data_IF_129021147565
#
_entry.id   IF_129021147565
#
_cell.length_a   1.000
_cell.length_b   1.000
_cell.length_c   1.000
_cell.angle_alpha   90.00
_cell.angle_beta   90.00
_cell.angle_gamma   90.00
#
_symmetry.space_group_name_H-M   'P 1'
#
loop_
_entity.id
_entity.type
_entity.pdbx_description
1 polymer ?
#
# COMPACT_ATOMS: atom_id res chain seq x y z
N UNK A 1 24.14 -4.95 -5.48
CA UNK A 1 22.01 -5.36 -5.20
C UNK A 1 21.54 -6.07 -4.58
N UNK A 2 21.24 -6.36 -4.23
CA UNK A 2 20.20 -7.59 -3.56
C UNK A 2 18.74 -7.33 -3.53
N UNK A 3 18.13 -8.27 -4.66
CA UNK A 3 16.90 -7.63 -5.11
C UNK A 3 15.84 -9.15 -4.27
N UNK A 4 14.78 -9.08 -3.72
CA UNK A 4 14.16 -10.04 -3.31
C UNK A 4 12.31 -10.20 -3.38
N UNK A 5 12.12 -11.23 -3.37
CA UNK A 5 10.51 -11.49 -3.79
C UNK A 5 9.75 -10.85 -3.18
N UNK A 6 7.98 -11.13 -2.87
CA UNK A 6 7.04 -10.53 -2.81
C UNK A 6 7.19 -10.81 -0.30
N UNK A 7 8.19 -11.41 0.04
CA UNK A 7 8.32 -11.92 1.24
C UNK A 7 8.76 -10.50 1.65
N UNK A 8 9.87 -9.72 0.83
CA UNK A 8 10.59 -8.83 1.66
C UNK A 8 9.91 -7.55 2.35
N UNK A 9 8.78 -7.10 1.72
CA UNK A 9 7.87 -6.28 2.23
C UNK A 9 7.70 -6.69 3.80
N UNK A 10 7.75 -8.23 4.35
CA UNK A 10 6.99 -8.37 5.40
C UNK A 10 7.07 -7.94 6.53
N UNK A 11 6.44 -7.66 7.46
CA UNK A 11 7.05 -7.35 8.93
C UNK A 11 8.19 -8.36 9.91
N UNK A 12 7.62 -9.95 9.32
CA UNK A 12 8.25 -10.80 9.64
C UNK A 12 10.01 -10.86 9.24
N UNK A 13 9.91 -10.49 7.87
CA UNK A 13 11.20 -10.65 7.09
C UNK A 13 11.94 -9.98 8.20
N UNK A 14 12.14 -8.56 8.22
CA UNK A 14 12.17 -7.89 9.42
C UNK A 14 12.87 -8.18 10.49
N UNK A 15 11.71 -8.60 11.24
CA UNK A 15 11.77 -9.66 12.57
C UNK A 15 12.47 -10.84 12.79
N UNK A 16 12.65 -11.43 11.43
CA UNK A 16 13.89 -12.62 11.57
C UNK A 16 15.13 -12.10 11.47
N UNK A 17 15.53 -11.13 10.22
CA UNK A 17 16.60 -10.37 9.86
C UNK A 17 17.53 -9.69 10.82
N UNK A 18 16.41 -8.75 11.26
CA UNK A 18 16.76 -7.69 12.24
C UNK A 18 17.44 -6.38 11.57
N UNK A 19 18.65 -5.88 11.83
CA UNK A 19 19.23 -4.50 11.21
C UNK A 19 19.92 -5.06 9.74
N UNK A 20 20.10 -5.95 9.37
CA UNK A 20 20.89 -6.92 8.41
C UNK A 20 20.21 -6.71 6.91
N UNK A 21 18.53 -6.71 7.14
CA UNK A 21 17.76 -5.83 6.02
C UNK A 21 18.06 -4.85 5.75
N UNK A 22 18.69 -3.90 6.27
CA UNK A 22 19.13 -2.24 5.63
C UNK A 22 20.07 -2.84 4.35
N UNK A 23 19.33 -1.43 3.36
CA UNK A 23 19.51 -1.63 2.10
C UNK A 23 19.34 -2.58 1.08
N UNK A 24 18.67 -3.87 1.63
CA UNK A 24 17.90 -4.47 0.75
C UNK A 24 16.79 -4.28 0.43
N UNK A 25 16.61 -4.20 -1.49
CA UNK A 25 15.76 -4.52 -2.26
C UNK A 25 14.41 -5.57 -2.44
N UNK A 26 13.13 -5.30 -2.79
CA UNK A 26 12.27 -6.05 -2.89
C UNK A 26 10.78 -5.26 -3.44
N UNK A 27 9.77 -6.22 -3.97
CA UNK A 27 8.87 -5.62 -4.77
C UNK A 27 8.12 -5.05 -3.53
N UNK A 28 7.44 -3.77 -4.17
CA UNK A 28 6.66 -2.66 -3.38
C UNK A 28 6.92 -2.08 -2.60
N UNK A 29 6.74 -1.58 -1.23
CA UNK A 29 6.63 -0.02 -0.88
C UNK A 29 5.64 0.28 -0.27
N UNK A 30 6.20 1.52 0.84
CA UNK A 30 4.76 2.19 0.79
C UNK A 30 5.50 3.81 1.56
N UNK A 31 4.44 4.64 1.45
CA UNK A 31 4.98 6.02 2.40
C UNK A 31 4.78 5.89 3.63
N UNK A 32 5.35 5.92 4.55
CA UNK A 32 5.03 5.74 6.48
C UNK A 32 4.40 6.95 6.32
N UNK A 33 4.76 7.93 5.84
CA UNK A 33 3.55 9.56 6.34
C UNK A 33 2.80 9.74 4.91
N UNK A 34 2.18 9.21 4.72
CA UNK A 34 0.93 8.87 3.66
C UNK A 34 -0.35 9.89 4.48
N UNK A 35 -1.03 10.66 4.27
CA UNK A 35 -2.32 10.70 5.50
C UNK A 35 -2.96 9.46 5.33
N UNK A 36 -2.82 9.38 6.74
CA UNK A 36 -3.96 8.07 7.16
C UNK A 36 -3.42 7.14 7.10
N UNK A 37 -1.98 6.53 7.19
CA UNK A 37 -1.37 5.44 7.02
C UNK A 37 -0.92 5.10 8.11
N UNK A 38 -1.08 6.38 9.33
CA UNK A 38 -0.59 5.12 10.92
C UNK A 38 -1.80 4.66 11.53
N UNK A 39 -2.79 5.71 11.42
CA UNK A 39 -4.30 5.42 11.93
C UNK A 39 -4.46 3.90 11.28
N UNK A 40 -4.20 3.84 10.04
CA UNK A 40 -4.05 2.31 9.02
C UNK A 40 -3.04 0.90 9.64
N UNK A 41 -1.73 1.55 10.03
CA UNK A 41 -1.49 0.66 10.80
C UNK A 41 -1.75 0.32 12.36
N UNK A 42 -2.22 1.13 12.74
CA UNK A 42 -3.02 1.03 14.39
C UNK A 42 -4.45 0.05 14.85
N UNK A 43 -5.39 0.28 13.69
CA UNK A 43 -6.34 0.00 13.23
C UNK A 43 -5.82 -1.86 12.70
N UNK A 44 -4.93 -1.72 11.84
CA UNK A 44 -4.48 -3.40 11.48
C UNK A 44 -3.92 -4.15 12.47
N UNK A 45 -2.74 -3.38 13.35
CA UNK A 45 -2.64 -3.78 14.73
C UNK A 45 -4.15 -4.50 15.84
N UNK A 46 -4.66 -3.28 15.97
CA UNK A 46 -5.80 -4.03 16.82
C UNK A 46 -6.90 -5.05 16.21
N UNK A 47 -6.82 -5.48 14.90
CA UNK A 47 -7.59 -6.33 14.97
C UNK A 47 -6.92 -7.83 14.40
N UNK A 48 -6.05 -7.46 14.54
CA UNK A 48 -4.54 -8.35 13.86
C UNK A 48 -3.82 -8.78 14.90
N UNK A 49 -4.24 -9.35 16.51
CA UNK A 49 -3.38 -9.30 17.13
C UNK A 49 -2.28 -8.81 17.78
N UNK A 50 -2.19 -7.51 17.35
CA UNK A 50 -1.45 -6.94 17.40
C UNK A 50 -0.03 -6.51 15.62
N UNK A 51 0.30 -7.78 15.27
CA UNK A 51 0.61 -7.75 13.72
C UNK A 51 0.39 -6.59 12.80
N UNK A 52 1.56 -6.34 12.75
CA UNK A 52 1.44 -5.20 11.25
C UNK A 52 1.15 -5.81 10.13
N UNK A 53 0.55 -4.74 9.44
CA UNK A 53 0.78 -5.17 7.59
C UNK A 53 1.94 -5.12 7.25
N UNK A 54 1.99 -5.92 5.52
CA UNK A 54 2.91 -5.88 4.94
C UNK A 54 3.42 -4.16 4.09
N UNK A 55 4.14 -3.83 3.64
CA UNK A 55 4.51 -3.08 3.22
C UNK A 55 4.15 -2.66 2.19
N UNK A 56 3.31 -3.44 1.15
CA UNK A 56 2.62 -3.56 -0.10
C UNK A 56 1.38 -3.87 -0.39
N UNK A 57 1.65 -5.22 -0.34
CA UNK A 57 -0.27 -6.07 -0.58
C UNK A 57 -1.08 -5.33 0.50
N UNK A 58 -0.86 -5.48 1.96
CA UNK A 58 -2.22 -4.99 2.42
C UNK A 58 -2.52 -3.03 2.75
N UNK A 59 -1.66 -2.63 2.05
CA UNK A 59 -2.71 -0.89 2.05
C UNK A 59 -3.29 -1.11 0.48
N UNK A 60 -2.72 -1.62 -0.10
CA UNK A 60 -3.70 -1.96 -1.93
C UNK A 60 -4.83 -1.95 -1.66
N UNK A 61 -4.67 -3.66 -0.67
CA UNK A 61 -6.45 -4.93 -0.49
C UNK A 61 -7.21 -3.37 0.07
N UNK A 62 -6.73 -2.79 1.22
CA UNK A 62 -7.53 -1.57 1.92
C UNK A 62 -8.21 -0.60 1.40
N UNK A 63 -7.14 -0.35 0.53
CA UNK A 63 -7.64 1.03 -0.34
C UNK A 63 -8.59 0.31 -1.47
N UNK A 64 -8.26 -0.47 -1.79
CA UNK A 64 -9.76 -1.20 -2.75
C UNK A 64 -10.71 -1.13 -1.84
N UNK A 65 -11.42 -2.03 -0.98
CA UNK A 65 -11.99 -1.88 -0.02
C UNK A 65 -12.60 -0.55 0.37
N UNK A 66 -12.02 0.85 0.42
CA UNK A 66 -12.83 2.20 0.67
C UNK A 66 -13.02 2.59 -0.68
N UNK A 67 -12.57 2.07 -1.90
CA UNK A 67 -13.19 2.58 -2.51
C UNK A 67 -14.64 1.22 -3.22
N UNK A 68 -14.55 0.64 -2.71
CA UNK A 68 -15.73 -0.47 -2.71
C UNK A 68 -17.23 0.42 -1.96
N UNK A 69 -16.45 0.31 -0.81
CA UNK A 69 -17.38 1.26 0.29
C UNK A 69 -17.92 2.52 0.19
N UNK A 70 -16.98 3.55 -0.44
CA UNK A 70 -17.41 4.59 -1.71
C UNK A 70 -18.57 4.82 -2.72
N UNK A 71 -17.82 3.64 -3.27
CA UNK A 71 -19.06 3.42 -4.67
C UNK A 71 -20.57 2.76 -4.26
N UNK A 72 -20.59 1.72 -3.08
CA UNK A 72 -21.62 1.48 -2.22
C UNK A 72 -22.69 2.79 -1.44
N UNK A 73 -21.49 3.59 -1.13
CA UNK A 73 -22.71 5.03 -0.73
C UNK A 73 -23.06 6.17 -1.41
N UNK A 74 -22.36 6.03 -2.49
CA UNK A 74 -22.42 6.56 -3.90
C UNK A 74 -24.04 6.15 -4.46
N UNK A 75 -24.03 5.20 -4.52
CA UNK A 75 -25.24 4.57 -5.45
C UNK A 75 -26.17 4.58 -4.74
N UNK A 76 -25.88 4.25 -3.48
CA UNK A 76 -27.19 4.35 -2.18
C UNK A 76 -27.76 3.19 -2.41
N UNK A 77 -27.65 1.93 -3.20
CA UNK A 77 -28.35 0.69 -3.17
C UNK A 77 -27.36 0.11 -3.65
N UNK A 78 -27.91 -1.46 -3.17
CA UNK A 78 -27.07 -2.61 -3.76
C UNK A 78 -27.44 -3.19 -4.96
N UNK A 79 -26.83 -2.47 -6.41
CA UNK A 79 -27.38 -2.67 -7.76
C UNK A 79 -25.48 -3.18 -7.86
N UNK A 80 -25.26 -4.22 -8.35
CA UNK A 80 -23.43 -4.74 -8.71
C UNK A 80 -23.10 -3.61 -9.97
N UNK A 81 -24.62 -3.80 -11.18
CA UNK A 81 -23.77 -3.13 -12.05
C UNK A 81 -23.52 -1.15 -11.94
N UNK A 82 -24.41 -0.80 -11.11
CA UNK A 82 -24.23 0.66 -11.45
C UNK A 82 -22.94 0.50 -10.41
N UNK A 83 -22.79 -0.12 -9.26
CA UNK A 83 -21.37 -0.09 -8.20
C UNK A 83 -20.52 0.04 -9.20
N UNK A 84 -20.08 -1.60 -9.90
CA UNK A 84 -18.89 -1.74 -10.60
C UNK A 84 -19.07 -0.38 -11.72
N UNK A 85 -19.73 0.35 -12.13
CA UNK A 85 -19.47 1.24 -13.23
C UNK A 85 -19.15 2.69 -12.30
N UNK A 86 -19.66 2.97 -11.27
CA UNK A 86 -19.01 3.68 -10.65
C UNK A 86 -17.55 3.76 -9.81
N UNK A 87 -17.12 2.22 -9.42
CA UNK A 87 -15.90 2.23 -9.21
C UNK A 87 -15.10 2.25 -10.76
N UNK A 88 -15.40 2.02 -11.53
CA UNK A 88 -15.14 2.43 -12.61
C UNK A 88 -14.61 3.56 -13.14
N UNK A 89 -15.76 4.39 -13.09
CA UNK A 89 -15.02 5.83 -13.40
C UNK A 89 -15.07 7.43 -12.74
N UNK A 90 -15.50 6.59 -11.31
CA UNK A 90 -15.04 7.45 -9.90
C UNK A 90 -14.06 7.58 -9.81
N UNK A 91 -13.03 8.54 -8.66
CA UNK A 91 -12.28 8.97 -8.09
C UNK A 91 -12.84 8.88 -6.48
N UNK A 92 -11.28 8.32 -5.74
CA UNK A 92 -11.93 7.84 -4.20
C UNK A 92 -11.06 8.17 -3.27
N UNK A 93 -11.39 8.53 -2.30
CA UNK A 93 -10.24 9.49 -1.77
C UNK A 93 -9.69 7.72 -0.51
N UNK A 94 -8.39 7.71 -0.60
CA UNK A 94 -7.69 6.04 0.18
C UNK A 94 -6.66 6.55 0.67
N UNK A 95 -6.04 5.39 1.74
CA UNK A 95 -5.10 5.64 2.49
C UNK A 95 -3.59 5.73 1.48
N UNK A 96 -4.13 5.03 0.20
CA UNK A 96 -2.94 5.09 -0.90
C UNK A 96 -2.97 6.69 -1.28
N UNK A 97 -3.47 7.33 -0.77
CA UNK A 97 -3.88 9.16 -2.30
C UNK A 97 -4.84 8.70 -2.13
N UNK A 98 -5.55 9.25 -3.44
CA UNK A 98 -6.94 9.68 -4.52
C UNK A 98 -6.38 8.75 -5.51
N UNK A 99 -7.41 7.58 -5.56
CA UNK A 99 -7.53 6.13 -6.29
C UNK A 99 -8.42 6.43 -7.44
N UNK A 100 -8.19 6.67 -8.92
CA UNK A 100 -8.82 6.47 -10.38
C UNK A 100 -8.26 5.23 -11.17
N UNK A 101 -9.29 3.96 -11.16
CA UNK A 101 -8.91 3.01 -11.97
C UNK A 101 -8.57 3.49 -13.69
N UNK A 102 -7.63 2.70 -13.75
CA UNK A 102 -7.53 2.99 -15.58
C UNK A 102 -7.39 1.13 -16.13
N UNK A 103 -8.61 1.58 -17.11
CA UNK A 103 -8.75 -0.21 -17.72
C UNK A 103 -8.53 -1.05 -16.26
N UNK A 104 -9.63 -1.01 -15.55
CA UNK A 104 -9.70 -1.64 -14.19
C UNK A 104 -8.46 -1.87 -13.26
N UNK A 105 -7.36 -0.84 -13.38
CA UNK A 105 -6.08 -1.19 -12.45
C UNK A 105 -5.66 0.04 -12.06
N UNK A 106 -5.28 -0.45 -10.62
CA UNK A 106 -4.38 0.82 -9.88
C UNK A 106 -3.12 1.24 -10.77
N UNK A 107 -2.97 2.27 -11.39
CA UNK A 107 -1.42 2.85 -11.83
C UNK A 107 -0.92 3.59 -11.17
N UNK A 108 -1.22 3.68 -9.65
CA UNK A 108 -0.58 4.40 -8.82
C UNK A 108 0.22 2.98 -7.62
N UNK A 109 0.56 1.84 -8.29
CA UNK A 109 1.52 1.14 -7.59
C UNK A 109 3.07 1.35 -7.20
N UNK A 110 3.44 0.97 -5.70
CA UNK A 110 5.06 0.83 -5.73
C UNK A 110 5.01 -0.02 -6.18
N UNK A 111 5.94 0.02 -7.15
CA UNK A 111 7.05 -1.33 -7.80
C UNK A 111 8.72 -2.06 -7.27
N UNK A 112 9.14 -0.78 -6.79
CA UNK A 112 10.03 -0.81 -5.88
C UNK A 112 10.67 -0.13 -4.86
N UNK A 113 10.46 -0.91 -3.42
CA UNK A 113 11.00 -0.83 -2.34
C UNK A 113 12.37 -1.23 -1.57
N UNK A 114 12.62 -0.50 -0.49
CA UNK A 114 14.23 -1.08 0.33
C UNK A 114 13.66 -0.74 1.68
N UNK A 115 14.34 -1.98 2.27
CA UNK A 115 14.73 -1.07 4.16
C UNK A 115 15.67 -0.17 4.16
N UNK A 116 14.89 0.61 4.57
CA UNK A 116 16.14 1.90 5.58
C UNK A 116 15.56 2.24 6.78
N UNK A 117 16.75 2.16 7.55
CA UNK A 117 16.28 2.09 9.00
C UNK A 117 15.39 1.80 9.57
N UNK A 118 14.98 0.82 9.25
CA UNK A 118 14.30 -0.23 10.44
C UNK A 118 12.57 -0.04 9.58
N UNK A 119 12.23 0.68 8.42
CA UNK A 119 11.22 0.84 7.55
C UNK A 119 11.58 0.39 5.87
N UNK A 120 10.67 0.13 5.33
CA UNK A 120 10.44 -0.40 3.55
C UNK A 120 9.62 0.41 2.68
N UNK A 121 10.28 1.44 2.60
CA UNK A 121 10.13 2.76 1.89
C UNK A 121 10.42 2.34 0.54
N UNK A 122 9.12 3.33 -0.12
CA UNK A 122 8.78 3.01 -1.68
C UNK A 122 9.98 4.05 -2.83
N UNK A 123 10.47 3.06 -3.35
CA UNK A 123 11.29 3.56 -4.18
C UNK A 123 11.18 4.11 -5.87
N UNK A 124 10.53 3.19 -6.18
CA UNK A 124 9.71 3.38 -7.24
C UNK A 124 8.36 3.26 -7.48
N UNK A 125 7.48 4.27 -8.70
CA UNK A 125 7.98 5.29 -9.29
C UNK A 125 8.86 6.51 -8.86
N UNK A 126 9.82 6.66 -9.25
CA UNK A 126 10.79 8.15 -8.34
C UNK A 126 10.11 9.12 -8.22
N UNK A 127 9.37 9.47 -9.20
CA UNK A 127 8.73 11.15 -9.74
C UNK A 127 7.47 10.86 -8.33
N UNK A 128 7.10 10.10 -7.85
CA UNK A 128 5.90 9.69 -6.82
C UNK A 128 6.23 10.37 -5.57
N UNK A 129 5.57 11.09 -4.63
CA UNK A 129 5.41 11.82 -3.23
C UNK A 129 6.08 10.84 -2.44
N UNK A 130 6.74 11.08 -1.47
CA UNK A 130 7.62 10.15 -0.56
C UNK A 130 8.09 9.13 -1.00
N UNK A 131 8.73 9.18 -2.49
CA UNK A 131 9.39 8.24 -2.78
C UNK A 131 10.80 8.55 -2.35
N UNK A 132 11.61 7.64 -1.74
CA UNK A 132 13.36 7.87 -1.61
C UNK A 132 13.92 7.36 -2.10
N UNK A 133 15.45 7.54 -2.05
CA UNK A 133 16.39 7.55 -2.98
C UNK A 133 16.98 6.04 -2.30
N UNK A 134 17.56 5.08 -3.35
CA UNK A 134 18.50 3.96 -2.27
C UNK A 134 19.33 4.08 -1.57
N UNK A 135 19.92 3.56 -0.62
CA UNK A 135 20.71 3.43 0.32
C UNK A 135 21.62 2.21 -0.21
N UNK A 136 22.91 2.30 -0.18
CA UNK A 136 24.07 0.89 -0.88
C UNK A 136 25.04 1.16 0.69
#
# INVERSE_FOLDING_TARGET
MRFLGVGTAFPNYKGKFGDKVNGIFGLGGFDPNAPGMKEYFARHKAVNKGQEPDRWASPNTYAGLQVLQQAIERVGEIDNAKILQEMRTGTFKTIIGDLKLTGNRNPSLWHVGQWQNGEFYGLAPANRAGAKQPIF
#
